data_IF_572908844867
#
_entry.id   IF_572908844867
#
_cell.length_a   1.000
_cell.length_b   1.000
_cell.length_c   1.000
_cell.angle_alpha   90.00
_cell.angle_beta   90.00
_cell.angle_gamma   90.00
#
_symmetry.space_group_name_H-M   'P 1'
#
loop_
_entity.id
_entity.type
_entity.pdbx_description
1 polymer ?
#
# COMPACT_ATOMS: atom_id res chain seq x y z
N UNK A 1 -15.53 7.39 14.57
CA UNK A 1 -14.73 8.19 13.94
C UNK A 1 -14.42 7.66 12.80
N UNK A 2 -14.84 6.47 11.35
CA UNK A 2 -13.98 5.90 10.72
C UNK A 2 -12.55 6.20 10.17
N UNK A 3 -11.40 5.44 10.35
CA UNK A 3 -10.24 5.97 9.67
C UNK A 3 -10.61 6.08 8.33
N UNK A 4 -9.84 7.76 8.12
CA UNK A 4 -10.04 8.52 6.46
C UNK A 4 -10.39 7.36 5.78
N UNK A 5 -11.23 7.56 4.48
CA UNK A 5 -11.10 6.55 3.60
C UNK A 5 -11.88 7.58 2.58
N UNK A 6 -10.54 7.99 1.44
CA UNK A 6 -11.02 8.71 0.84
C UNK A 6 -11.49 8.55 -0.40
N UNK A 7 -12.47 8.50 -1.07
CA UNK A 7 -13.48 8.89 -2.33
C UNK A 7 -13.55 9.94 -2.55
N UNK A 8 -12.72 10.94 -3.49
CA UNK A 8 -12.87 12.07 -4.09
C UNK A 8 -13.75 12.31 -5.45
N UNK A 9 -15.13 12.91 -5.04
CA UNK A 9 -15.67 12.46 -6.53
C UNK A 9 -15.24 14.31 -7.26
N UNK A 10 -14.41 13.92 -8.41
CA UNK A 10 -14.19 14.56 -9.16
C UNK A 10 -14.58 15.12 -10.27
N UNK A 11 -15.29 16.99 -10.53
CA UNK A 11 -15.84 17.42 -11.52
C UNK A 11 -14.68 17.74 -12.46
N UNK A 12 -15.34 17.72 -14.29
CA UNK A 12 -14.58 18.01 -14.96
C UNK A 12 -14.47 19.44 -15.24
N UNK A 13 -12.89 19.52 -16.09
CA UNK A 13 -12.88 20.38 -16.39
C UNK A 13 -11.10 21.26 -16.50
N UNK A 14 -10.37 21.40 -17.64
CA UNK A 14 -10.63 21.73 -19.25
C UNK A 14 -9.79 22.08 -19.92
N UNK A 15 -8.97 21.27 -20.80
CA UNK A 15 -8.45 22.30 -22.19
C UNK A 15 -7.01 23.23 -21.85
N UNK A 16 -5.70 22.99 -22.56
CA UNK A 16 -4.90 23.96 -23.45
C UNK A 16 -3.76 23.36 -23.80
N UNK A 17 -3.22 23.26 -24.75
CA UNK A 17 -1.94 22.77 -25.77
C UNK A 17 -1.93 23.82 -26.99
N UNK A 18 -0.79 24.27 -27.40
CA UNK A 18 0.64 23.70 -27.29
C UNK A 18 1.66 24.74 -27.15
N UNK A 19 2.93 24.75 -27.73
CA UNK A 19 3.93 24.93 -28.73
C UNK A 19 5.44 25.11 -28.26
N UNK A 20 6.14 24.49 -28.92
CA UNK A 20 7.74 24.42 -29.54
C UNK A 20 8.79 25.13 -28.83
N UNK A 21 10.38 24.22 -28.80
CA UNK A 21 11.33 24.55 -29.59
C UNK A 21 12.65 24.70 -28.45
N UNK A 22 13.77 23.75 -28.51
CA UNK A 22 15.10 24.05 -28.46
C UNK A 22 15.96 25.08 -28.50
N UNK A 23 16.84 24.96 -27.22
CA UNK A 23 18.39 25.44 -27.58
C UNK A 23 19.20 24.55 -27.10
N UNK A 24 19.90 24.38 -27.45
CA UNK A 24 21.40 22.95 -27.17
C UNK A 24 22.34 24.52 -26.70
N UNK A 25 23.16 23.93 -25.18
CA UNK A 25 24.08 24.65 -24.35
C UNK A 25 24.10 23.95 -22.47
N UNK A 26 24.83 23.12 -23.00
CA UNK A 26 25.64 22.43 -21.77
C UNK A 26 26.48 23.22 -20.78
N UNK A 27 25.97 23.32 -19.64
CA UNK A 27 27.27 24.03 -18.35
C UNK A 27 27.19 23.01 -17.75
N UNK A 28 27.84 22.51 -17.01
CA UNK A 28 28.44 21.78 -15.62
C UNK A 28 27.48 22.20 -14.35
N UNK A 29 27.14 21.23 -13.42
CA UNK A 29 26.91 21.07 -12.50
C UNK A 29 26.98 22.08 -11.38
N UNK A 30 25.98 22.64 -11.49
CA UNK A 30 25.25 23.71 -9.97
C UNK A 30 24.31 22.85 -9.83
N UNK A 31 23.65 21.98 -9.17
CA UNK A 31 22.43 21.69 -9.01
C UNK A 31 21.80 22.39 -8.00
N UNK A 32 20.67 22.68 -8.28
CA UNK A 32 19.84 23.90 -7.81
C UNK A 32 19.27 23.35 -6.61
N UNK A 33 18.55 24.16 -5.70
CA UNK A 33 18.75 24.21 -3.95
C UNK A 33 17.06 23.05 -4.27
N UNK A 34 16.18 23.07 -5.13
CA UNK A 34 15.34 22.42 -5.44
C UNK A 34 15.42 21.10 -5.67
N UNK A 35 16.67 20.69 -6.71
CA UNK A 35 17.10 19.42 -7.34
C UNK A 35 17.77 18.82 -6.07
N UNK A 36 18.50 19.38 -4.98
CA UNK A 36 19.01 19.17 -4.04
C UNK A 36 18.10 18.61 -2.81
N UNK A 37 16.82 19.24 -2.80
CA UNK A 37 16.04 19.07 -1.84
C UNK A 37 15.24 17.67 -2.15
N UNK A 38 14.81 17.99 -3.81
CA UNK A 38 14.11 16.88 -4.01
C UNK A 38 15.02 15.20 -4.53
N UNK A 39 16.45 15.09 -4.20
CA UNK A 39 17.51 14.05 -4.03
C UNK A 39 17.71 13.69 -2.76
N UNK A 40 17.50 14.80 -1.82
CA UNK A 40 17.46 13.96 -0.44
C UNK A 40 16.45 13.56 -0.01
N UNK A 41 14.49 13.99 -0.33
CA UNK A 41 13.90 13.61 -0.40
C UNK A 41 13.57 11.96 -0.96
N UNK A 42 14.13 11.64 -1.79
CA UNK A 42 14.48 10.41 -2.89
C UNK A 42 15.38 9.70 -2.03
N UNK A 43 16.86 10.17 -1.73
CA UNK A 43 17.64 9.71 -0.82
C UNK A 43 16.61 9.25 0.89
N UNK A 44 16.41 10.21 1.37
CA UNK A 44 15.52 9.68 2.44
C UNK A 44 14.45 9.01 2.47
N UNK A 45 13.46 8.85 1.82
CA UNK A 45 12.62 7.78 0.97
C UNK A 45 13.55 6.44 0.50
N UNK A 46 13.75 6.44 -0.06
CA UNK A 46 14.76 5.51 -0.57
C UNK A 46 15.58 4.38 1.17
N UNK A 47 16.02 5.21 1.73
CA UNK A 47 16.90 5.17 3.03
C UNK A 47 15.49 4.33 4.15
N UNK A 48 14.48 5.20 3.94
CA UNK A 48 13.42 4.49 4.96
C UNK A 48 12.58 3.61 4.37
N UNK A 49 12.62 3.60 3.50
CA UNK A 49 12.01 2.06 2.90
C UNK A 49 12.43 0.80 3.12
N UNK A 50 13.99 0.81 3.39
CA UNK A 50 14.27 -0.52 3.52
C UNK A 50 14.40 -0.98 4.82
N UNK A 51 14.60 -0.32 5.52
CA UNK A 51 14.89 -0.56 7.48
C UNK A 51 13.70 -0.79 7.98
N UNK A 52 13.09 -1.98 8.31
CA UNK A 52 12.23 -2.07 8.96
C UNK A 52 12.34 -1.24 10.43
N UNK A 53 11.41 -0.20 11.43
CA UNK A 53 11.23 0.25 12.26
C UNK A 53 11.26 -0.34 13.87
N UNK A 54 11.76 -0.50 14.87
CA UNK A 54 11.62 -0.77 16.10
C UNK A 54 10.36 -0.43 16.65
N UNK A 55 9.21 -1.97 16.48
CA UNK A 55 7.82 -1.60 16.93
C UNK A 55 7.44 -2.90 17.91
N UNK A 56 6.56 -2.66 18.62
CA UNK A 56 6.11 -3.80 19.57
C UNK A 56 5.11 -4.32 18.50
N UNK A 57 5.58 -6.02 18.74
CA UNK A 57 4.37 -6.93 17.80
C UNK A 57 2.83 -7.07 18.35
N UNK A 58 2.17 -6.37 17.45
CA UNK A 58 0.62 -6.41 18.11
C UNK A 58 -0.35 -7.23 18.94
N UNK A 59 0.82 -8.89 18.55
CA UNK A 59 0.03 -10.16 19.59
C UNK A 59 -0.15 -9.50 20.99
N UNK A 60 -0.66 -9.42 21.92
CA UNK A 60 -1.10 -9.29 23.05
C UNK A 60 -1.04 -8.17 23.54
N UNK A 61 -0.38 -6.74 22.47
CA UNK A 61 -0.17 -5.23 23.05
C UNK A 61 -1.64 -4.79 23.40
N UNK A 62 -1.08 -3.79 24.02
CA UNK A 62 -2.02 -2.56 25.04
C UNK A 62 -2.58 -2.05 23.53
N UNK A 63 -3.94 -1.93 23.22
CA UNK A 63 -4.74 -1.48 22.45
C UNK A 63 -5.51 -2.13 21.09
N UNK A 64 -4.87 -3.16 20.95
CA UNK A 64 -5.25 -4.73 19.57
C UNK A 64 -6.31 -5.44 20.60
N UNK A 65 -7.45 -4.75 20.10
CA UNK A 65 -8.30 -5.81 20.83
C UNK A 65 -8.93 -7.50 19.73
N UNK A 66 -8.83 -6.94 18.85
CA UNK A 66 -9.69 -8.37 18.10
C UNK A 66 -8.86 -8.80 16.88
N UNK A 67 -8.08 -9.94 16.88
CA UNK A 67 -7.48 -10.20 16.05
C UNK A 67 -7.46 -11.71 15.07
N UNK A 68 -8.04 -11.69 13.78
CA UNK A 68 -8.95 -13.04 13.20
C UNK A 68 -7.46 -13.13 12.94
N UNK A 69 -7.31 -14.79 13.01
CA UNK A 69 -5.42 -15.20 11.95
C UNK A 69 -6.45 -15.95 10.96
N UNK A 70 -6.05 -15.95 9.56
CA UNK A 70 -5.54 -17.00 8.81
C UNK A 70 -3.97 -16.98 8.39
N UNK A 71 -3.94 -17.74 9.13
CA UNK A 71 -2.51 -18.51 9.29
C UNK A 71 -1.76 -18.84 10.15
N UNK A 72 -0.82 -20.07 10.34
CA UNK A 72 0.21 -20.10 11.01
C UNK A 72 1.50 -19.18 11.23
N UNK A 73 1.27 -18.76 12.78
CA UNK A 73 2.27 -17.73 13.00
C UNK A 73 4.10 -18.73 12.62
N UNK A 74 4.76 -18.34 11.69
CA UNK A 74 5.79 -19.01 10.98
C UNK A 74 7.29 -17.84 11.17
N UNK A 75 8.41 -18.04 11.88
CA UNK A 75 8.63 -17.34 12.47
C UNK A 75 10.48 -16.98 11.04
N UNK A 76 10.06 -17.01 9.87
CA UNK A 76 10.67 -16.87 8.63
C UNK A 76 10.30 -16.27 7.46
N UNK A 77 8.86 -15.55 7.39
CA UNK A 77 8.52 -14.46 6.73
C UNK A 77 7.76 -13.89 7.26
N UNK A 78 7.16 -12.45 6.42
CA UNK A 78 6.65 -11.61 6.81
C UNK A 78 5.14 -12.02 7.32
N UNK A 79 5.24 -11.05 8.32
CA UNK A 79 3.42 -10.92 9.29
C UNK A 79 3.07 -9.96 8.61
N UNK A 80 1.30 -9.95 8.04
CA UNK A 80 0.82 -8.94 7.73
C UNK A 80 -0.35 -8.60 9.18
N UNK A 81 -0.49 -7.41 9.73
CA UNK A 81 -1.66 -6.66 10.13
C UNK A 81 -2.33 -5.98 9.60
N UNK A 82 -3.34 -6.08 9.02
CA UNK A 82 -4.28 -5.18 8.69
C UNK A 82 -5.43 -5.15 9.15
N UNK A 83 -5.70 -3.67 9.07
CA UNK A 83 -7.02 -2.90 10.11
C UNK A 83 -7.93 -2.91 9.56
N UNK A 84 -9.41 -3.64 10.15
CA UNK A 84 -10.28 -4.18 9.81
C UNK A 84 -11.11 -3.17 9.46
N UNK A 85 -10.99 -2.44 9.45
CA UNK A 85 -11.94 -1.30 8.54
C UNK A 85 -11.01 -1.08 7.01
N UNK A 86 -9.91 -1.11 6.97
CA UNK A 86 -9.44 -1.45 5.76
C UNK A 86 -10.08 -3.19 5.04
N UNK A 87 -10.60 -3.67 5.46
CA UNK A 87 -10.38 -4.95 5.53
C UNK A 87 -12.31 -5.03 5.20
N UNK A 88 -13.20 -4.29 5.89
CA UNK A 88 -14.20 -4.32 5.94
C UNK A 88 -14.74 -3.32 4.38
N UNK A 89 -13.55 -2.40 4.09
CA UNK A 89 -13.48 -1.43 2.93
C UNK A 89 -13.66 -1.96 1.70
N UNK A 90 -12.57 -2.61 1.89
CA UNK A 90 -11.90 -3.77 0.18
C UNK A 90 -13.13 -4.29 0.08
N UNK A 91 -13.48 -5.03 1.21
CA UNK A 91 -14.82 -6.12 0.99
C UNK A 91 -16.09 -5.56 0.59
N UNK A 92 -16.49 -4.30 1.20
CA UNK A 92 -17.65 -3.74 0.76
C UNK A 92 -17.56 -3.02 -0.47
N UNK A 93 -16.30 -2.47 -1.17
CA UNK A 93 -16.22 -1.60 -2.21
C UNK A 93 -15.92 -2.94 -3.65
N UNK A 94 -15.44 -4.30 -3.11
CA UNK A 94 -15.59 -5.13 -4.11
C UNK A 94 -17.12 -5.88 -4.13
N UNK A 95 -17.67 -5.81 -3.42
CA UNK A 95 -18.97 -5.89 -3.57
C UNK A 95 -20.07 -5.29 -4.11
N UNK A 96 -19.92 -3.69 -3.86
CA UNK A 96 -20.54 -2.74 -4.96
C UNK A 96 -20.30 -2.64 -6.11
N UNK A 97 -18.83 -2.64 -7.06
CA UNK A 97 -18.85 -2.73 -7.98
C UNK A 97 -18.26 -3.97 -8.72
N UNK A 98 -18.61 -5.43 -8.12
CA UNK A 98 -18.99 -7.06 -8.81
C UNK A 98 -19.49 -6.96 -10.11
N UNK A 99 -19.59 -7.06 -11.44
CA UNK A 99 -18.38 -8.16 -11.30
C UNK A 99 -17.21 -7.47 -11.87
N UNK A 100 -16.75 -6.22 -11.77
CA UNK A 100 -15.70 -5.01 -12.17
C UNK A 100 -14.69 -5.13 -11.09
N UNK A 101 -13.49 -5.61 -11.80
CA UNK A 101 -12.56 -5.09 -10.47
C UNK A 101 -12.03 -4.08 -10.26
N UNK A 102 -11.63 -3.86 -9.00
CA UNK A 102 -11.25 -2.83 -8.73
C UNK A 102 -10.38 -2.58 -7.31
N UNK A 103 -9.52 -1.77 -7.10
CA UNK A 103 -8.50 -1.94 -6.40
C UNK A 103 -7.46 -0.30 -6.14
N UNK A 104 -6.57 -0.58 -5.03
CA UNK A 104 -6.09 0.24 -4.91
C UNK A 104 -4.73 0.10 -3.89
N UNK A 105 -4.26 1.00 -3.43
CA UNK A 105 -2.47 0.99 -2.58
C UNK A 105 -2.65 0.92 -1.05
N UNK A 106 -2.47 0.12 -0.48
CA UNK A 106 -2.31 -0.48 1.30
C UNK A 106 -0.97 0.46 1.27
N UNK A 107 -1.73 1.12 2.35
CA UNK A 107 -0.61 2.26 3.10
C UNK A 107 -0.33 1.36 4.03
N UNK A 108 0.69 1.53 5.36
CA UNK A 108 1.00 2.07 6.39
C UNK A 108 2.77 1.35 7.10
N UNK A 109 3.38 0.59 7.92
CA UNK A 109 4.52 0.62 8.17
C UNK A 109 5.06 -0.38 8.20
N UNK A 110 6.62 -0.69 7.87
CA UNK A 110 7.06 -1.64 7.88
C UNK A 110 8.25 -1.82 9.76
N UNK A 111 7.97 -2.87 10.21
CA UNK A 111 8.29 -3.32 11.77
C UNK A 111 9.19 -4.16 11.77
N UNK A 112 9.66 -4.35 13.45
CA UNK A 112 10.79 -5.45 13.27
C UNK A 112 10.31 -5.56 15.79
N UNK A 113 9.70 -6.31 15.74
CA UNK A 113 10.56 -6.59 17.01
C UNK A 113 11.18 -8.07 17.51
N UNK A 114 11.82 -7.50 17.88
CA UNK A 114 13.34 -8.58 18.24
C UNK A 114 13.57 -8.84 16.74
N UNK A 115 13.33 -10.32 16.04
CA UNK A 115 14.12 -11.12 14.99
C UNK A 115 12.76 -11.30 14.07
N UNK A 116 11.27 -10.68 14.42
CA UNK A 116 10.27 -10.81 13.44
C UNK A 116 10.06 -9.50 12.86
N UNK A 117 9.92 -9.67 11.54
CA UNK A 117 9.41 -8.77 10.73
C UNK A 117 7.97 -8.66 9.95
N UNK A 118 7.27 -7.45 10.19
CA UNK A 118 5.85 -7.79 10.10
C UNK A 118 5.63 -5.97 9.44
N UNK A 119 4.40 -6.12 8.72
CA UNK A 119 3.90 -4.78 8.56
C UNK A 119 2.83 -4.54 8.94
N UNK A 120 2.40 -3.20 9.28
CA UNK A 120 0.92 -2.69 9.92
C UNK A 120 0.27 -2.16 8.91
N UNK A 121 -0.71 -2.36 8.55
CA UNK A 121 -1.60 -1.20 7.54
C UNK A 121 -2.99 -1.09 7.78
N UNK A 122 -2.91 0.09 8.38
CA UNK A 122 -3.72 1.22 9.21
C UNK A 122 -4.92 1.76 7.73
N UNK A 123 -4.24 2.04 6.50
CA UNK A 123 -5.53 2.39 6.09
C UNK A 123 -4.87 2.37 4.75
N UNK A 124 -5.62 2.21 3.39
CA UNK A 124 -5.65 2.29 1.99
C UNK A 124 -6.45 3.05 1.16
N UNK A 125 -5.91 4.01 -0.07
CA UNK A 125 -6.10 4.51 -1.01
C UNK A 125 -6.73 3.71 -2.18
N UNK A 126 -8.38 3.51 -2.58
CA UNK A 126 -8.80 3.63 -3.22
C UNK A 126 -8.82 4.07 -5.09
N UNK A 127 -8.46 3.49 -5.79
CA UNK A 127 -8.49 4.09 -7.00
C UNK A 127 -9.84 4.18 -7.82
N UNK A 128 -10.27 5.45 -7.79
CA UNK A 128 -11.68 6.03 -8.23
C UNK A 128 -12.02 5.85 -9.80
N UNK A 129 -10.50 5.63 -10.25
CA UNK A 129 -10.52 6.25 -11.76
C UNK A 129 -10.06 5.24 -12.37
N UNK A 130 -11.37 4.60 -12.75
CA UNK A 130 -11.32 3.51 -14.37
C UNK A 130 -11.47 1.93 -13.58
N UNK A 131 -12.26 1.39 -14.21
CA UNK A 131 -11.90 -0.08 -14.17
C UNK A 131 -10.53 -1.07 -14.05
N UNK A 132 -10.16 -1.49 -12.98
CA UNK A 132 -8.80 -2.31 -13.20
C UNK A 132 -9.60 -3.31 -14.40
N UNK A 133 -8.72 -3.60 -15.47
CA UNK A 133 -9.04 -4.62 -16.74
C UNK A 133 -8.68 -5.66 -16.15
N UNK A 134 -9.41 -6.84 -16.41
CA UNK A 134 -9.84 -7.82 -15.34
C UNK A 134 -8.75 -9.00 -15.27
N UNK A 135 -7.34 -8.68 -15.97
CA UNK A 135 -6.05 -9.17 -16.01
C UNK A 135 -4.86 -8.19 -15.57
N UNK A 136 -4.76 -7.40 -15.12
CA UNK A 136 -3.96 -6.26 -14.47
C UNK A 136 -3.98 -5.30 -13.62
N UNK A 137 -3.32 -5.33 -12.59
CA UNK A 137 -3.46 -3.76 -11.80
C UNK A 137 -2.50 -2.82 -12.74
N UNK A 138 -3.09 -2.61 -13.58
CA UNK A 138 -2.43 -1.11 -14.15
C UNK A 138 -3.31 0.30 -13.65
N UNK A 139 -2.98 0.72 -12.46
CA UNK A 139 -3.61 1.60 -12.13
C UNK A 139 -3.09 2.92 -13.19
N UNK A 140 -3.82 4.01 -13.30
CA UNK A 140 -3.64 4.89 -14.67
C UNK A 140 -2.36 5.44 -13.76
N UNK A 141 -1.79 6.64 -14.57
CA UNK A 141 -1.18 7.81 -14.08
C UNK A 141 -1.74 8.52 -13.11
N UNK A 142 -2.86 9.01 -13.26
CA UNK A 142 -3.69 10.20 -12.44
C UNK A 142 -3.70 9.52 -10.84
N UNK A 143 -4.28 8.18 -11.09
CA UNK A 143 -4.09 7.77 -9.81
C UNK A 143 -2.95 7.60 -8.89
N UNK A 144 -1.57 7.33 -9.70
CA UNK A 144 -0.46 7.57 -8.76
C UNK A 144 -0.17 8.71 -8.57
N UNK A 145 -0.79 10.17 -8.95
CA UNK A 145 -0.43 11.42 -8.82
C UNK A 145 -1.97 11.44 -7.86
N UNK A 146 -2.94 11.23 -7.52
CA UNK A 146 -3.50 10.92 -6.28
C UNK A 146 -2.75 10.29 -5.38
N UNK A 147 -2.49 9.01 -5.37
CA UNK A 147 -1.56 7.92 -4.44
C UNK A 147 -0.50 9.21 -3.51
N UNK A 148 0.57 9.87 -4.26
CA UNK A 148 0.92 10.97 -4.15
C UNK A 148 0.61 12.26 -3.58
N UNK A 149 -0.60 12.78 -3.30
CA UNK A 149 -0.99 13.86 -3.07
C UNK A 149 -1.60 13.39 -1.38
N UNK A 150 -2.48 12.44 -1.34
CA UNK A 150 -2.70 11.50 -0.37
C UNK A 150 -1.90 11.00 0.66
N UNK A 151 -0.76 10.21 0.20
CA UNK A 151 0.91 10.58 0.51
C UNK A 151 1.35 11.61 1.73
N UNK A 152 1.33 12.35 0.45
CA UNK A 152 1.76 13.51 0.94
C UNK A 152 1.51 14.48 2.16
N UNK A 153 0.11 14.87 1.88
CA UNK A 153 -0.60 15.80 2.63
C UNK A 153 -1.35 15.02 3.88
N UNK A 154 -1.73 14.03 4.10
CA UNK A 154 -2.63 13.21 4.72
C UNK A 154 -1.56 11.98 5.48
N UNK A 155 -0.62 11.50 4.95
CA UNK A 155 -0.16 10.55 5.54
C UNK A 155 1.29 9.87 5.46
N UNK A 156 2.17 11.50 5.81
CA UNK A 156 3.57 11.64 5.66
C UNK A 156 4.22 10.86 6.78
N UNK A 157 4.98 9.60 5.92
CA UNK A 157 5.90 8.86 7.25
C UNK A 157 5.23 7.64 6.83
N UNK A 158 3.98 7.04 6.29
CA UNK A 158 3.87 5.63 6.03
C UNK A 158 4.52 5.60 4.70
N UNK A 159 4.89 4.43 4.60
CA UNK A 159 5.23 3.31 3.91
C UNK A 159 4.04 2.66 3.04
N UNK A 160 4.18 2.95 1.39
CA UNK A 160 3.20 2.48 -0.06
C UNK A 160 3.68 0.61 0.70
N UNK A 161 2.49 0.00 1.11
CA UNK A 161 2.68 -1.58 1.69
C UNK A 161 2.73 -1.98 0.30
N UNK A 162 1.50 -2.19 -1.02
CA UNK A 162 1.62 -2.82 -1.84
C UNK A 162 0.22 -2.63 -2.16
N UNK A 163 -0.24 -3.19 -3.57
CA UNK A 163 -1.06 -3.12 -3.87
C UNK A 163 -2.28 -4.40 -3.40
N UNK A 164 -3.69 -3.53 -3.38
CA UNK A 164 -4.94 -4.72 -3.14
C UNK A 164 -5.75 -4.37 -4.53
N UNK A 165 -6.36 -5.74 -4.87
CA UNK A 165 -8.02 -5.41 -5.97
C UNK A 165 -8.36 -6.33 -5.62
N UNK A 166 -9.63 -6.63 -6.40
CA UNK A 166 -10.64 -7.60 -5.99
C UNK A 166 -10.92 -8.95 -7.62
N UNK A 167 -11.27 -9.94 -7.27
CA UNK A 167 -11.21 -10.98 -7.75
C UNK A 167 -12.40 -11.17 -8.21
N UNK A 168 -13.82 -10.75 -8.53
CA UNK A 168 -15.10 -11.49 -8.62
C UNK A 168 -15.10 -12.98 -9.37
N UNK A 169 -15.34 -13.74 -8.37
CA UNK A 169 -15.02 -15.60 -8.79
C UNK A 169 -14.40 -15.85 -9.40
N UNK A 170 -12.75 -15.43 -9.20
CA UNK A 170 -11.72 -15.97 -9.92
C UNK A 170 -10.38 -16.33 -9.00
N UNK A 171 -11.08 -16.19 -7.14
CA UNK A 171 -9.57 -16.81 -6.62
C UNK A 171 -9.18 -15.76 -6.00
N UNK A 172 -8.89 -16.09 -5.12
CA UNK A 172 -7.59 -15.45 -4.38
C UNK A 172 -6.38 -15.30 -4.75
N UNK A 173 -5.86 -16.00 -5.35
CA UNK A 173 -4.54 -16.68 -5.85
C UNK A 173 -4.59 -15.63 -6.98
N UNK A 174 -2.90 -14.54 -7.04
CA UNK A 174 -2.73 -13.76 -8.26
C UNK A 174 -2.38 -14.46 -9.58
N UNK A 175 -2.93 -14.20 -10.94
CA UNK A 175 -2.53 -14.71 -11.62
C UNK A 175 -1.08 -14.27 -12.58
N UNK A 176 -1.26 -15.20 -13.86
CA UNK A 176 0.14 -14.72 -14.54
C UNK A 176 1.00 -13.43 -14.54
N UNK A 177 -0.02 -12.26 -14.96
CA UNK A 177 -0.28 -11.19 -14.86
C UNK A 177 -0.21 -10.63 -13.83
N UNK A 178 -0.81 -10.68 -12.86
CA UNK A 178 -0.64 -10.11 -11.80
C UNK A 178 0.87 -10.20 -11.03
N UNK A 179 0.92 -11.18 -11.03
CA UNK A 179 2.45 -11.80 -10.49
C UNK A 179 3.59 -10.84 -11.27
N UNK A 180 3.86 -10.94 -12.55
CA UNK A 180 4.82 -9.83 -13.43
C UNK A 180 4.74 -8.61 -12.72
N UNK A 181 3.34 -7.83 -12.74
CA UNK A 181 2.78 -6.42 -12.34
C UNK A 181 3.18 -6.54 -11.04
N UNK A 182 3.15 -7.11 -10.49
CA UNK A 182 3.62 -7.12 -8.89
C UNK A 182 4.97 -7.42 -8.58
N UNK A 183 5.44 -8.08 -8.88
CA UNK A 183 7.14 -8.00 -8.79
C UNK A 183 7.70 -6.99 -9.59
N UNK A 184 7.21 -6.64 -10.06
CA UNK A 184 7.87 -5.27 -11.61
C UNK A 184 7.84 -4.26 -10.63
N UNK A 185 6.78 -3.62 -9.80
CA UNK A 185 6.42 -2.49 -9.49
C UNK A 185 6.74 -2.46 -7.55
N UNK A 186 6.77 -3.69 -7.13
CA UNK A 186 6.33 -4.27 -5.72
C UNK A 186 7.76 -5.21 -5.00
N UNK A 187 8.88 -5.18 -5.02
CA UNK A 187 9.99 -5.46 -4.98
C UNK A 187 10.69 -5.44 -3.83
N UNK A 188 10.20 -4.99 -2.42
CA UNK A 188 11.12 -4.82 -1.37
C UNK A 188 10.40 -5.64 -0.50
N UNK A 189 11.52 -5.80 1.30
CA UNK A 189 11.22 -6.89 1.82
C UNK A 189 9.70 -6.65 2.64
N UNK A 190 8.97 -5.16 2.79
CA UNK A 190 7.69 -4.95 3.05
C UNK A 190 6.69 -5.04 2.54
N UNK A 191 6.94 -5.00 1.03
CA UNK A 191 5.78 -4.93 -0.44
C UNK A 191 5.18 -6.52 0.38
N UNK A 192 3.48 -6.01 0.03
CA UNK A 192 2.87 -7.25 -0.11
C UNK A 192 1.64 -7.37 -1.11
N UNK A 193 0.94 -7.83 -1.14
CA UNK A 193 -0.33 -7.43 -2.16
C UNK A 193 -1.50 -8.33 -1.49
N UNK A 194 -2.75 -7.55 -1.76
CA UNK A 194 -4.19 -8.37 -1.40
C UNK A 194 -4.88 -8.33 -2.56
N UNK A 195 -5.80 -9.86 -2.07
CA UNK A 195 -6.82 -10.11 -3.99
C UNK A 195 -8.34 -10.77 -2.70
N UNK A 196 -9.28 -9.59 -3.42
CA UNK A 196 -10.21 -10.12 -2.38
C UNK A 196 -11.06 -10.78 -3.64
N UNK A 197 -11.75 -11.69 -3.58
CA UNK A 197 -13.26 -12.42 -4.19
C UNK A 197 -14.14 -11.98 -3.38
N UNK A 198 -15.61 -11.31 -3.87
CA UNK A 198 -16.57 -10.76 -3.47
C UNK A 198 -17.79 -12.21 -3.31
N UNK A 199 -17.51 -13.26 -4.73
CA UNK A 199 -18.02 -13.94 -4.88
C UNK A 199 -17.99 -15.26 -3.74
N UNK A 200 -16.38 -15.06 -2.89
CA UNK A 200 -16.47 -16.41 -2.98
C UNK A 200 -16.54 -15.74 -0.99
N UNK A 201 -16.49 -14.75 -1.30
CA UNK A 201 -15.93 -13.87 0.56
C UNK A 201 -14.44 -14.07 0.97
N UNK A 202 -13.48 -14.75 -0.08
CA UNK A 202 -12.69 -14.74 0.55
C UNK A 202 -11.40 -13.58 0.56
N UNK A 203 -10.15 -13.91 1.13
CA UNK A 203 -8.88 -12.63 0.97
C UNK A 203 -7.70 -13.68 0.83
N UNK A 204 -7.01 -13.07 -0.30
CA UNK A 204 -5.48 -13.85 -0.41
C UNK A 204 -4.60 -12.99 -0.20
N UNK A 205 -2.86 -13.04 0.43
CA UNK A 205 -1.86 -12.65 1.14
C UNK A 205 -0.80 -12.95 -0.15
N UNK A 206 0.04 -12.05 -0.33
CA UNK A 206 0.94 -12.90 -0.79
C UNK A 206 2.11 -11.29 -0.18
N UNK A 207 3.07 -11.82 -0.01
CA UNK A 207 4.20 -11.21 0.39
C UNK A 207 5.49 -11.27 -0.35
N UNK A 208 6.61 -10.03 -0.83
CA UNK A 208 8.06 -10.72 -1.89
C UNK A 208 8.79 -11.70 -0.57
N UNK A 209 9.39 -12.09 -1.27
CA UNK A 209 10.65 -13.14 -0.60
C UNK A 209 11.33 -13.13 -1.79
N UNK A 210 12.35 -12.81 -1.68
CA UNK A 210 13.52 -13.14 -2.67
C UNK A 210 13.13 -13.41 -4.06
N UNK A 211 12.56 -12.33 -4.63
CA UNK A 211 12.38 -12.34 -5.97
C UNK A 211 10.87 -13.18 -6.22
N UNK A 212 10.11 -13.87 -5.75
CA UNK A 212 8.70 -14.46 -5.75
C UNK A 212 7.89 -13.59 -4.48
N UNK A 213 6.54 -14.11 -5.20
CA UNK A 213 5.48 -13.99 -4.80
C UNK A 213 5.05 -15.07 -3.51
N UNK A 214 5.02 -15.20 -2.34
CA UNK A 214 5.00 -15.95 -1.25
C UNK A 214 3.78 -15.71 -0.34
N UNK A 215 3.12 -16.83 -0.04
CA UNK A 215 1.85 -16.68 1.00
C UNK A 215 2.66 -16.08 2.45
N UNK A 216 2.55 -15.21 3.27
CA UNK A 216 3.49 -14.61 4.79
C UNK A 216 3.02 -15.94 5.36
N UNK A 217 4.35 -15.46 6.45
CA UNK A 217 3.95 -15.86 7.89
C UNK A 217 2.83 -16.27 8.54
N UNK A 218 1.94 -15.34 8.08
CA UNK A 218 0.56 -14.88 8.92
C UNK A 218 -0.37 -13.69 8.81
N UNK A 219 -1.48 -13.78 8.57
CA UNK A 219 -2.39 -12.34 8.22
C UNK A 219 -3.21 -12.61 9.42
N UNK A 220 -3.13 -11.73 9.85
CA UNK A 220 -4.00 -10.86 10.96
C UNK A 220 -4.72 -9.48 10.80
N UNK A 221 -6.18 -9.68 10.77
CA UNK A 221 -7.10 -8.56 10.48
C UNK A 221 -7.49 -8.12 12.39
N UNK A 222 -7.13 -6.82 12.47
CA UNK A 222 -6.59 -5.89 13.91
C UNK A 222 -8.09 -5.13 14.02
N UNK A 223 -8.36 -4.93 15.32
CA UNK A 223 -9.37 -3.67 15.52
C UNK A 223 -8.11 -2.88 16.87
N UNK A 224 -8.21 -1.61 16.65
CA UNK A 224 -7.18 -0.74 17.42
C UNK A 224 -8.50 0.02 18.51
N UNK A 225 -7.90 0.17 19.65
CA UNK A 225 -8.89 1.35 20.27
C UNK A 225 -9.00 2.63 20.18
N UNK A 226 -8.04 3.04 19.78
CA UNK A 226 -7.65 4.44 18.95
C UNK A 226 -6.68 4.71 17.91
N UNK A 227 -7.53 3.86 16.63
CA UNK A 227 -7.26 3.59 15.30
C UNK A 227 -6.33 5.18 14.94
N UNK A 228 -7.15 6.48 15.42
CA UNK A 228 -6.20 7.79 14.44
C UNK A 228 -4.84 7.71 15.10
N UNK A 229 -4.48 7.72 16.13
CA UNK A 229 -3.33 7.80 17.14
C UNK A 229 -2.56 6.62 17.04
N UNK A 230 -3.03 5.20 16.35
CA UNK A 230 -2.20 4.27 15.88
C UNK A 230 -1.14 4.99 14.31
N UNK A 231 -1.92 5.56 13.73
CA UNK A 231 -2.10 6.00 12.16
C UNK A 231 -0.68 7.56 12.69
N UNK A 232 -1.15 7.98 13.39
CA UNK A 232 0.12 9.31 14.26
C UNK A 232 1.18 8.78 14.51
N UNK A 233 1.10 7.93 15.53
CA UNK A 233 2.36 6.82 16.04
C UNK A 233 2.89 6.03 14.50
N UNK A 234 2.14 5.15 13.92
CA UNK A 234 3.15 4.72 12.77
C UNK A 234 3.31 6.12 11.99
N UNK A 235 3.20 6.88 11.55
CA UNK A 235 3.55 8.22 11.01
C UNK A 235 4.78 8.92 11.28
N UNK A 236 5.07 9.28 12.68
CA UNK A 236 5.58 9.67 13.46
C UNK A 236 6.87 8.74 13.58
N UNK A 237 7.08 7.41 13.36
CA UNK A 237 7.91 6.23 13.63
C UNK A 237 9.05 7.03 12.87
N UNK A 238 10.28 6.55 13.00
CA UNK A 238 11.51 6.51 12.44
C UNK A 238 12.50 5.13 12.29
N UNK A 239 13.10 5.08 11.82
CA UNK A 239 14.51 4.24 11.46
C UNK A 239 15.45 4.86 12.41
N UNK A 240 16.03 3.67 13.48
CA UNK A 240 17.19 4.69 14.53
C UNK A 240 18.27 4.64 13.27
#
# INVERSE_FOLDING_TARGET
MPILMLRRRQELGGSGRPVRSAFHGTPRGCESRSEQLERNELHMEVSLSRHPIPYQLPLGSDGYERIVADGTIASKQLLVFLSHDVYDFIRAQSREYAPQEIGGVLLGQYCIDNDTKFVIVPTAVACDLGSATPVSIQFPPEFWQQVEEVHTSEFPGLLRIGPYHSHPGYGVNPSGTDHATILGAFSKPHHISLIYDPHADQIGYTCWDDGALKPPSGCFVYEHREPEDLVKQLMDARPD
#
